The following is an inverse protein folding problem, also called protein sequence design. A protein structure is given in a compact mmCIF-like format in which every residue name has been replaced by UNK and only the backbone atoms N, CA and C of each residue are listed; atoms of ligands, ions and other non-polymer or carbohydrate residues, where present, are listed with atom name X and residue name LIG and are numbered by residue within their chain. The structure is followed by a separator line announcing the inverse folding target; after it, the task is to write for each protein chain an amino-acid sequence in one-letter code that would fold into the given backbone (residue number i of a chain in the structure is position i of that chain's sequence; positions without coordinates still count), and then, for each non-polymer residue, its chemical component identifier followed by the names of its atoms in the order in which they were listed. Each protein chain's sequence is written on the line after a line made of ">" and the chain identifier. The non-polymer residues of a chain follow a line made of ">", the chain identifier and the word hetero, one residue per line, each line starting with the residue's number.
data_IF_315543770888
#
_entry.id   IF_315543770888
#
_cell.length_a   1.000
_cell.length_b   1.000
_cell.length_c   1.000
_cell.angle_alpha   90.00
_cell.angle_beta   90.00
_cell.angle_gamma   90.00
#
_symmetry.space_group_name_H-M   'P 1'
#
loop_
_entity.id
_entity.type
_entity.pdbx_description
1 polymer ?
#
# COMPACT_ATOMS: atom_id res chain seq x y z
N UNK A 1 1.95 -4.28 -10.82
CA UNK A 1 1.90 -3.64 -9.44
C UNK A 1 3.15 -4.15 -8.97
N UNK A 2 4.15 -3.15 -7.72
CA UNK A 2 4.57 -3.15 -7.07
C UNK A 2 4.11 -2.92 -5.97
N UNK A 3 4.34 -3.98 -4.27
CA UNK A 3 3.74 -4.07 -3.29
C UNK A 3 5.07 -3.79 -2.15
N UNK A 4 4.88 -3.08 -0.80
CA UNK A 4 5.56 -2.72 -0.34
C UNK A 4 4.74 -2.97 1.30
N UNK A 5 5.63 -3.91 1.98
CA UNK A 5 4.74 -4.05 3.81
C UNK A 5 5.22 -2.70 4.10
N UNK A 6 4.47 -1.51 3.15
CA UNK A 6 4.24 -0.23 4.25
C UNK A 6 2.62 0.26 4.26
N UNK A 7 2.28 0.12 5.19
CA UNK A 7 0.59 0.96 5.76
C UNK A 7 0.20 1.32 7.03
N UNK A 8 -1.13 1.68 7.13
CA UNK A 8 -1.20 2.52 8.46
C UNK A 8 -0.70 0.70 9.85
N UNK A 9 -1.10 0.15 9.25
CA UNK A 9 -1.17 -1.22 10.59
C UNK A 9 0.63 -1.70 10.24
N UNK A 10 1.41 -0.78 9.61
CA UNK A 10 2.72 -1.23 9.85
C UNK A 10 3.30 -1.17 11.61
N UNK A 11 4.34 -1.71 11.78
CA UNK A 11 4.71 -2.04 13.54
C UNK A 11 6.11 -1.13 13.46
N UNK A 12 5.96 -0.35 14.59
CA UNK A 12 7.30 0.28 14.84
C UNK A 12 7.85 -0.23 15.72
N UNK A 13 9.49 -0.92 15.98
CA UNK A 13 10.26 -1.15 16.56
C UNK A 13 11.21 -0.53 16.87
N UNK A 14 12.20 -1.35 17.95
CA UNK A 14 13.50 -1.10 17.86
C UNK A 14 14.56 -2.14 17.49
N UNK A 15 15.46 -2.35 16.60
CA UNK A 15 15.63 -3.73 16.74
C UNK A 15 16.98 -3.81 17.83
N UNK A 16 17.62 -5.26 17.75
CA UNK A 16 19.01 -5.74 18.64
C UNK A 16 20.18 -4.73 18.35
N UNK A 17 20.13 -3.56 17.52
CA UNK A 17 21.23 -2.53 17.19
C UNK A 17 20.90 -1.32 17.50
N UNK A 18 19.48 -1.03 18.34
CA UNK A 18 19.08 0.62 18.69
C UNK A 18 18.40 1.27 17.49
N UNK A 19 18.61 0.37 16.40
CA UNK A 19 17.90 1.38 15.65
C UNK A 19 16.27 1.30 15.26
N UNK A 20 15.72 2.15 15.20
CA UNK A 20 14.18 2.44 14.80
C UNK A 20 13.57 2.00 13.62
N UNK A 21 12.64 0.26 13.24
CA UNK A 21 12.09 -0.30 12.44
C UNK A 21 10.75 0.25 11.92
N UNK A 22 10.39 -0.18 10.98
CA UNK A 22 8.80 0.24 10.74
C UNK A 22 8.69 -0.84 9.68
N UNK A 23 7.66 -1.73 9.83
CA UNK A 23 7.42 -3.47 9.40
C UNK A 23 8.51 -4.13 9.61
N UNK A 24 8.16 -5.01 8.91
CA UNK A 24 7.68 -5.71 7.88
C UNK A 24 5.93 -6.10 8.04
N UNK A 25 6.37 -6.30 9.77
CA UNK A 25 5.12 -6.80 10.38
C UNK A 25 4.05 -5.69 10.37
N UNK A 26 2.76 -6.36 10.52
CA UNK A 26 1.33 -5.71 10.64
C UNK A 26 0.57 -6.21 11.54
N UNK A 27 -0.24 -4.86 12.09
CA UNK A 27 -1.20 -5.26 13.29
C UNK A 27 -2.38 -5.96 12.77
N UNK A 28 -2.71 -5.37 11.21
CA UNK A 28 -4.28 -6.00 10.69
C UNK A 28 -4.82 -4.62 10.85
N UNK A 29 -5.91 -5.73 10.58
CA UNK A 29 -7.44 -4.92 11.22
C UNK A 29 -7.60 -5.45 12.85
N UNK A 30 -7.74 -6.36 12.68
CA UNK A 30 -7.70 -6.90 14.42
C UNK A 30 -6.32 -7.76 15.20
N UNK A 31 -5.73 -7.05 15.84
CA UNK A 31 -6.64 -6.44 17.12
C UNK A 31 -6.14 -4.97 16.06
N UNK A 32 -5.39 -4.69 15.47
CA UNK A 32 -4.59 -3.43 14.77
C UNK A 32 -3.98 -2.40 15.67
N UNK A 33 -4.32 -1.21 14.81
CA UNK A 33 -3.45 -0.26 15.88
C UNK A 33 -3.62 -0.25 17.46
N UNK A 34 -2.82 0.30 18.01
CA UNK A 34 -2.99 0.63 19.62
C UNK A 34 -4.20 1.15 19.72
N UNK A 35 -4.31 2.70 19.44
CA UNK A 35 -5.27 3.72 19.19
C UNK A 35 -6.45 3.13 18.54
N UNK A 36 -6.80 2.33 18.04
CA UNK A 36 -8.09 1.52 17.65
C UNK A 36 -8.79 0.76 19.55
N UNK A 37 -8.06 0.61 20.18
CA UNK A 37 -8.95 0.10 21.81
C UNK A 37 -9.44 -1.61 21.66
N UNK A 38 -8.45 -1.97 20.13
CA UNK A 38 -9.80 -3.54 19.92
C UNK A 38 -8.45 -4.65 20.89
N UNK A 39 -7.30 -4.19 21.17
CA UNK A 39 -6.30 -5.03 22.34
C UNK A 39 -5.05 -5.26 21.37
N UNK A 40 -4.52 -4.30 20.39
CA UNK A 40 -3.20 -3.85 19.98
C UNK A 40 -2.50 -3.46 20.85
N UNK A 41 -1.89 -4.04 20.78
CA UNK A 41 0.02 -3.68 22.27
C UNK A 41 1.02 -2.99 21.30
N UNK A 42 1.15 -3.00 20.31
CA UNK A 42 2.51 -3.01 19.32
C UNK A 42 2.31 -1.60 18.29
N UNK A 43 3.18 -0.33 18.65
CA UNK A 43 2.32 1.11 18.20
C UNK A 43 3.03 0.87 16.56
N UNK A 44 2.00 1.51 15.63
CA UNK A 44 2.15 1.82 14.27
C UNK A 44 1.74 2.65 13.70
N UNK A 45 2.11 2.92 12.54
CA UNK A 45 2.01 4.09 11.76
C UNK A 45 1.01 4.89 12.13
N UNK A 46 -0.40 4.09 12.11
CA UNK A 46 -1.81 4.94 12.33
C UNK A 46 -1.64 5.50 13.55
N UNK A 47 -1.02 4.87 14.95
CA UNK A 47 -0.44 5.71 16.52
C UNK A 47 0.32 7.06 16.02
N UNK A 48 1.24 6.58 15.26
CA UNK A 48 1.99 7.91 15.06
C UNK A 48 1.87 9.08 14.38
N UNK A 49 0.60 8.85 13.45
CA UNK A 49 -0.26 9.59 12.56
C UNK A 49 -0.84 10.59 13.56
N UNK A 50 -1.84 9.43 14.76
CA UNK A 50 -2.57 10.00 15.88
C UNK A 50 -1.93 11.64 16.77
N UNK A 51 -0.69 10.70 17.36
CA UNK A 51 0.59 11.06 18.05
C UNK A 51 0.97 13.17 17.48
N UNK A 52 1.28 12.56 16.16
CA UNK A 52 1.23 13.60 14.90
C UNK A 52 0.06 14.93 14.90
N UNK A 53 -0.96 14.42 15.69
CA UNK A 53 -2.24 15.31 15.41
C UNK A 53 -2.82 15.84 13.69
N UNK A 54 -2.14 14.19 13.47
CA UNK A 54 -2.56 14.05 11.35
C UNK A 54 -3.82 13.61 10.95
N UNK A 55 -4.57 12.83 12.65
CA UNK A 55 -5.99 12.06 13.01
C UNK A 55 -6.62 12.90 13.84
N UNK A 56 -7.98 13.13 13.76
CA UNK A 56 -8.57 13.78 14.72
C UNK A 56 -9.26 12.49 16.01
N UNK A 57 -8.66 12.38 16.79
CA UNK A 57 -9.04 11.67 17.66
C UNK A 57 -10.84 11.15 18.36
N UNK A 58 -11.61 12.60 17.70
CA UNK A 58 -13.04 11.85 17.61
C UNK A 58 -13.63 11.82 16.75
N UNK A 59 -12.93 11.93 15.79
CA UNK A 59 -13.55 11.85 14.25
C UNK A 59 -12.50 11.11 13.32
N UNK A 60 -12.81 9.78 13.22
CA UNK A 60 -12.26 8.47 12.33
C UNK A 60 -13.59 7.20 12.21
N UNK A 61 -13.15 7.17 10.64
CA UNK A 61 -14.08 6.07 9.85
C UNK A 61 -15.38 7.07 9.96
N UNK A 62 -15.45 8.21 9.25
CA UNK A 62 -16.91 8.91 9.46
C UNK A 62 -17.40 9.53 10.51
N UNK A 63 -16.78 9.48 11.53
CA UNK A 63 -17.13 9.38 12.98
C UNK A 63 -17.73 8.60 13.79
N UNK A 64 -17.59 6.92 13.10
CA UNK A 64 -18.05 5.79 13.69
C UNK A 64 -16.84 5.00 14.75
N UNK A 65 -15.90 6.09 14.82
CA UNK A 65 -14.89 5.46 15.97
C UNK A 65 -14.26 6.71 16.47
N UNK A 66 -14.19 6.51 17.40
CA UNK A 66 -13.09 7.57 18.45
C UNK A 66 -11.14 6.54 18.93
N UNK A 67 -10.59 7.21 18.66
CA UNK A 67 -8.83 6.72 18.79
C UNK A 67 -8.23 6.92 20.20
N UNK A 68 -7.93 6.32 20.99
CA UNK A 68 -7.14 5.83 21.48
C UNK A 68 -5.75 7.01 21.53
N UNK A 69 -5.84 7.87 21.98
CA UNK A 69 -4.16 8.81 21.64
C UNK A 69 -3.62 8.74 23.14
N UNK A 70 -4.07 8.48 24.17
CA UNK A 70 -3.73 8.06 25.53
C UNK A 70 -2.84 6.24 25.06
N UNK A 71 -3.61 5.58 24.47
CA UNK A 71 -3.26 4.40 24.77
C UNK A 71 -1.45 4.29 23.63
N UNK A 72 -1.88 5.10 22.50
CA UNK A 72 -1.13 5.38 21.48
C UNK A 72 -0.11 5.74 21.63
N UNK A 73 0.30 7.00 22.94
CA UNK A 73 1.30 8.37 22.90
C UNK A 73 2.00 6.73 24.39
N UNK A 74 1.48 6.25 24.81
CA UNK A 74 2.49 4.95 25.82
C UNK A 74 2.68 3.68 25.07
N UNK A 75 2.09 2.97 24.03
CA UNK A 75 2.96 2.28 23.07
C UNK A 75 3.91 2.97 22.53
N UNK A 76 4.47 3.86 22.10
CA UNK A 76 5.12 4.31 21.19
C UNK A 76 6.01 4.96 22.24
N UNK A 77 5.37 5.26 23.30
CA UNK A 77 7.10 5.99 24.58
C UNK A 77 7.45 4.57 24.78
N UNK A 78 6.78 3.46 24.99
CA UNK A 78 7.78 2.12 25.78
C UNK A 78 8.31 1.35 24.69
N UNK A 79 7.90 1.35 23.43
CA UNK A 79 8.31 0.54 22.28
C UNK A 79 9.59 1.29 21.61
N UNK A 80 9.40 2.43 21.54
CA UNK A 80 10.27 3.70 20.65
C UNK A 80 11.05 4.44 21.44
N UNK A 81 10.34 5.61 21.98
CA UNK A 81 11.10 6.84 22.41
C UNK A 81 11.84 6.59 23.59
N UNK A 82 11.33 5.74 24.72
CA UNK A 82 12.41 5.08 25.40
C UNK A 82 13.54 4.58 25.34
N UNK A 83 13.60 3.78 24.70
CA UNK A 83 14.99 2.63 24.04
C UNK A 83 16.03 3.72 23.13
N UNK A 84 15.49 4.50 22.54
CA UNK A 84 15.90 5.60 21.88
C UNK A 84 16.68 6.88 21.86
N UNK A 85 16.05 7.30 23.97
CA UNK A 85 15.98 8.23 24.21
C UNK A 85 15.67 9.65 23.32
N UNK A 86 14.58 9.16 22.70
CA UNK A 86 13.22 10.32 21.98
C UNK A 86 12.28 10.88 22.98
N UNK A 87 12.06 11.85 22.25
CA UNK A 87 10.44 11.99 23.34
C UNK A 87 9.70 11.53 22.04
N UNK A 88 8.16 11.33 22.77
CA UNK A 88 7.25 10.44 22.21
C UNK A 88 6.85 11.16 20.78
N UNK A 89 6.85 12.46 20.15
CA UNK A 89 6.86 13.45 19.03
C UNK A 89 7.76 12.96 18.33
N UNK A 90 9.44 12.95 18.59
CA UNK A 90 10.20 12.54 17.86
C UNK A 90 10.52 10.94 17.45
N UNK A 91 10.13 10.10 18.37
CA UNK A 91 10.18 8.64 17.93
C UNK A 91 9.12 8.63 17.06
N UNK A 92 7.48 9.43 17.30
CA UNK A 92 6.21 9.11 16.04
C UNK A 92 6.59 9.75 14.81
N UNK A 93 7.44 11.17 14.72
CA UNK A 93 8.23 11.60 13.65
C UNK A 93 8.91 10.55 12.99
N UNK A 94 10.06 10.46 13.63
CA UNK A 94 10.71 9.04 12.90
C UNK A 94 9.96 7.81 12.66
N UNK A 95 9.05 7.48 13.09
CA UNK A 95 8.19 6.02 12.07
C UNK A 95 8.10 6.54 10.92
N UNK A 96 7.27 7.96 11.04
CA UNK A 96 6.87 8.54 10.00
C UNK A 96 7.72 8.70 8.39
N UNK A 97 9.03 9.23 8.57
CA UNK A 97 9.78 9.46 8.10
C UNK A 97 10.93 8.09 7.44
N UNK A 98 10.71 7.14 8.10
CA UNK A 98 10.86 5.52 8.02
C UNK A 98 10.27 4.92 6.72
N UNK A 99 9.00 5.18 7.49
CA UNK A 99 7.84 4.86 6.12
C UNK A 99 8.02 5.38 4.68
N UNK A 100 7.92 6.71 4.75
CA UNK A 100 8.04 7.32 3.90
C UNK A 100 9.06 6.92 2.97
N UNK A 101 10.33 7.11 3.54
CA UNK A 101 11.39 6.79 3.00
C UNK A 101 11.35 5.49 2.20
N UNK A 102 10.93 4.62 2.74
CA UNK A 102 10.29 2.88 2.12
C UNK A 102 9.43 3.37 1.16
N UNK A 103 8.54 3.82 1.01
CA UNK A 103 7.48 4.42 -0.17
C UNK A 103 8.56 5.17 -0.89
N UNK A 104 9.03 6.04 -1.06
CA UNK A 104 9.45 6.19 -1.82
C UNK A 104 11.02 5.65 -2.50
N UNK A 105 11.59 5.04 -1.99
CA UNK A 105 12.44 3.90 -2.57
C UNK A 105 11.67 2.60 -3.59
N UNK A 106 10.22 2.19 -2.94
CA UNK A 106 9.22 1.86 -3.57
C UNK A 106 9.09 2.33 -5.22
N UNK A 107 8.70 3.46 -4.87
CA UNK A 107 8.10 4.38 -6.20
C UNK A 107 9.66 4.75 -7.29
N UNK A 108 10.88 5.41 -6.78
CA UNK A 108 11.94 4.96 -7.36
C UNK A 108 12.47 3.41 -8.34
N UNK A 109 11.64 2.24 -7.79
CA UNK A 109 12.02 0.90 -8.21
C UNK A 109 10.88 0.97 -10.01
N UNK A 110 9.69 1.76 -9.68
CA UNK A 110 8.45 1.30 -10.59
C UNK A 110 8.79 2.97 -11.60
N UNK A 111 10.19 3.68 -11.42
CA UNK A 111 10.12 4.92 -12.07
C UNK A 111 11.43 5.27 -12.75
N UNK A 112 12.42 5.58 -11.89
CA UNK A 112 13.94 5.62 -11.89
C UNK A 112 14.56 4.39 -12.95
N UNK A 113 14.22 3.62 -12.16
CA UNK A 113 14.71 2.39 -12.46
C UNK A 113 14.12 1.69 -14.29
N UNK A 114 13.42 2.14 -14.48
CA UNK A 114 12.78 1.98 -16.02
C UNK A 114 12.88 3.31 -16.64
N UNK A 115 13.88 4.34 -16.59
CA UNK A 115 13.88 5.16 -17.14
C UNK A 115 12.75 6.26 -17.16
N UNK A 116 12.11 6.97 -15.98
CA UNK A 116 11.18 7.43 -15.70
C UNK A 116 11.53 8.59 -14.93
N UNK A 117 11.75 9.89 -15.06
CA UNK A 117 11.69 10.65 -14.46
C UNK A 117 10.84 11.34 -13.34
N UNK A 118 10.55 10.89 -12.12
CA UNK A 118 9.41 11.26 -11.32
C UNK A 118 8.70 12.58 -11.83
N UNK A 119 9.87 13.37 -11.81
CA UNK A 119 9.41 14.63 -12.10
C UNK A 119 8.15 15.16 -13.24
N UNK A 120 8.21 14.28 -13.99
CA UNK A 120 7.38 14.35 -14.90
C UNK A 120 5.96 13.87 -15.00
N UNK A 121 5.74 13.47 -13.88
CA UNK A 121 4.50 12.90 -13.16
C UNK A 121 3.51 13.35 -12.18
N UNK A 122 2.51 13.09 -11.82
CA UNK A 122 1.83 13.58 -10.48
C UNK A 122 1.73 12.25 -9.99
N UNK A 123 1.92 12.56 -8.79
CA UNK A 123 1.33 11.53 -7.82
C UNK A 123 -0.11 11.58 -7.46
N UNK A 124 -0.62 10.33 -7.03
CA UNK A 124 -2.08 9.89 -6.57
C UNK A 124 -2.04 9.07 -5.68
N UNK A 125 -2.64 10.23 -4.25
CA UNK A 125 -2.35 9.60 -2.99
C UNK A 125 -4.03 8.78 -2.93
N UNK A 126 -3.87 7.79 -2.75
CA UNK A 126 -5.58 7.22 -2.31
C UNK A 126 -5.19 5.74 -1.41
N UNK A 127 -6.75 5.21 -1.26
CA UNK A 127 -6.82 4.02 0.00
C UNK A 127 -6.79 5.04 1.52
N UNK A 128 -6.72 4.30 2.32
CA UNK A 128 -6.99 4.57 3.64
C UNK A 128 -5.88 5.56 4.25
N UNK A 129 -4.70 5.06 3.88
CA UNK A 129 -3.11 6.26 4.56
C UNK A 129 -2.62 6.79 3.55
N UNK A 130 -2.84 6.49 2.27
CA UNK A 130 -2.08 7.15 1.35
C UNK A 130 -1.98 8.54 1.32
N UNK A 131 -2.95 9.58 1.36
CA UNK A 131 -3.27 10.70 1.28
C UNK A 131 -2.37 11.21 2.67
N UNK A 132 -2.55 10.51 3.68
CA UNK A 132 -1.88 11.34 5.16
C UNK A 132 -0.31 11.48 4.54
N UNK A 133 0.77 10.66 3.52
CA UNK A 133 1.80 10.52 3.34
C UNK A 133 2.11 10.81 1.63
N UNK A 134 1.41 11.06 0.99
CA UNK A 134 1.27 11.56 -0.36
C UNK A 134 2.14 13.24 -0.51
N UNK A 135 2.08 13.72 -0.04
CA UNK A 135 2.33 15.33 -0.22
C UNK A 135 4.22 14.96 0.30
N UNK A 136 4.21 14.65 1.49
CA UNK A 136 5.63 14.22 2.18
C UNK A 136 6.77 13.20 1.33
N UNK A 137 5.86 11.91 0.35
CA UNK A 137 6.67 11.11 -0.68
C UNK A 137 6.59 12.04 -1.74
N UNK A 138 5.80 12.89 -2.26
CA UNK A 138 6.01 13.90 -3.46
C UNK A 138 7.43 14.89 -3.05
N UNK A 139 7.53 15.65 -1.96
CA UNK A 139 8.47 16.24 -1.90
C UNK A 139 9.68 15.58 -1.71
N UNK A 140 10.06 14.78 -1.42
CA UNK A 140 11.09 13.55 -0.99
C UNK A 140 11.43 12.87 -2.81
N UNK A 141 10.56 12.84 -3.42
CA UNK A 141 11.07 11.88 -4.95
C UNK A 141 10.91 13.36 -5.67
N UNK A 142 10.95 14.60 -5.71
CA UNK A 142 10.91 15.73 -6.48
C UNK A 142 9.68 15.96 -7.29
N UNK A 143 8.48 14.97 -7.00
CA UNK A 143 7.17 15.13 -7.63
C UNK A 143 6.36 16.54 -7.51
N UNK A 144 6.04 17.36 -8.68
CA UNK A 144 5.89 18.32 -8.38
C UNK A 144 4.07 18.20 -7.74
N UNK A 145 3.54 17.57 -8.22
CA UNK A 145 2.05 17.54 -8.42
C UNK A 145 1.22 16.91 -7.43
N UNK A 146 0.76 16.93 -6.25
CA UNK A 146 -0.02 15.76 -5.71
C UNK A 146 -1.75 16.09 -6.19
N UNK A 147 -2.44 14.23 -6.34
CA UNK A 147 -3.95 14.52 -6.72
C UNK A 147 -4.41 13.64 -5.21
N UNK A 148 -5.24 14.06 -4.59
CA UNK A 148 -6.15 13.13 -3.98
C UNK A 148 -7.50 13.57 -4.29
N UNK A 149 -8.15 11.99 -4.48
CA UNK A 149 -9.68 12.14 -5.25
C UNK A 149 -10.72 12.22 -4.49
N UNK A 150 -11.48 12.25 -5.04
CA UNK A 150 -12.80 12.54 -3.91
C UNK A 150 -12.91 11.13 -3.42
N UNK A 151 -13.02 11.12 -2.26
CA UNK A 151 -13.95 9.42 -1.47
C UNK A 151 -12.03 8.63 -1.49
N UNK A 152 -11.16 9.07 -1.16
CA UNK A 152 -9.66 8.64 -1.29
C UNK A 152 -9.70 7.27 -1.18
N UNK A 153 -10.33 7.05 0.04
CA UNK A 153 -10.59 5.27 0.87
C UNK A 153 -11.51 4.38 -0.02
N UNK A 154 -12.53 4.73 -0.89
CA UNK A 154 -12.95 4.09 -1.71
C UNK A 154 -12.71 4.15 -3.01
N UNK A 155 -11.83 4.76 -3.49
CA UNK A 155 -10.51 5.18 -5.52
C UNK A 155 -10.93 3.61 -5.78
N UNK A 156 -10.37 2.72 -4.99
CA UNK A 156 -10.39 1.36 -5.84
C UNK A 156 -11.41 0.66 -5.60
N UNK A 157 -12.43 0.89 -4.60
CA UNK A 157 -13.70 0.52 -4.99
C UNK A 157 -13.75 0.55 -6.42
N UNK A 158 -14.27 1.81 -6.57
CA UNK A 158 -14.32 2.82 -7.55
C UNK A 158 -14.06 1.78 -8.72
N UNK A 159 -12.61 2.03 -8.64
CA UNK A 159 -12.08 1.90 -10.00
C UNK A 159 -12.35 -0.59 -10.34
N UNK A 160 -12.58 -1.12 -9.31
CA UNK A 160 -13.26 -2.16 -10.08
C UNK A 160 -14.14 -2.06 -10.47
N UNK A 161 -15.22 -0.89 -10.17
CA UNK A 161 -16.52 -1.15 -10.50
C UNK A 161 -16.90 -0.92 -11.90
N UNK A 162 -15.41 0.18 -12.65
CA UNK A 162 -15.28 0.71 -13.91
C UNK A 162 -14.27 -0.23 -14.97
N UNK A 163 -13.46 -0.65 -13.98
CA UNK A 163 -12.66 -1.63 -14.96
C UNK A 163 -12.93 -2.82 -15.17
N UNK A 164 -12.94 -3.29 -17.06
CA UNK A 164 -13.44 -4.22 -17.59
C UNK A 164 -12.52 -5.58 -17.01
N UNK A 165 -13.24 -6.49 -17.19
CA UNK A 165 -12.85 -7.85 -17.04
C UNK A 165 -11.93 -8.27 -18.40
N UNK A 166 -10.43 -8.54 -17.41
CA UNK A 166 -9.02 -8.97 -18.44
C UNK A 166 -8.82 -10.24 -17.77
N UNK A 167 -8.85 -11.09 -18.71
CA UNK A 167 -8.16 -12.72 -18.64
C UNK A 167 -6.92 -12.47 -19.15
N UNK A 168 -5.63 -13.06 -18.80
CA UNK A 168 -4.06 -12.95 -18.96
C UNK A 168 -4.06 -14.38 -18.65
N UNK A 169 -3.29 -15.17 -20.12
CA UNK A 169 -2.50 -16.68 -20.26
C UNK A 169 -1.29 -16.07 -20.72
N UNK A 170 -0.38 -16.96 -19.95
CA UNK A 170 1.10 -17.09 -20.64
C UNK A 170 1.65 -18.70 -20.46
N UNK A 171 2.12 -19.07 -21.89
CA UNK A 171 2.99 -20.34 -21.94
C UNK A 171 4.73 -19.89 -21.98
N UNK A 172 5.55 -20.72 -21.39
CA UNK A 172 6.73 -20.84 -21.65
C UNK A 172 7.11 -21.63 -23.43
N UNK A 173 7.46 -21.44 -24.25
CA UNK A 173 8.22 -22.18 -25.47
C UNK A 173 9.34 -21.87 -25.25
N UNK A 174 10.28 -22.75 -25.01
CA UNK A 174 11.85 -22.96 -25.15
C UNK A 174 11.87 -23.58 -26.32
N UNK A 175 12.78 -22.44 -27.36
CA UNK A 175 13.12 -23.20 -28.99
C UNK A 175 14.22 -22.75 -29.75
N UNK A 176 15.12 -23.49 -30.12
CA UNK A 176 16.69 -22.84 -30.34
C UNK A 176 15.60 -21.86 -31.94
N UNK A 177 16.46 -20.76 -31.76
CA UNK A 177 16.23 -19.68 -33.21
C UNK A 177 16.00 -20.18 -34.70
N UNK A 178 16.57 -21.25 -34.82
CA UNK A 178 16.98 -21.77 -36.28
C UNK A 178 15.92 -23.08 -36.23
N UNK A 179 15.19 -23.15 -35.11
CA UNK A 179 14.13 -24.64 -35.11
C UNK A 179 12.75 -23.89 -34.96
N UNK A 180 13.12 -22.62 -35.37
CA UNK A 180 10.81 -22.12 -34.38
C UNK A 180 10.10 -22.44 -35.55
N UNK A 181 9.12 -22.97 -35.91
CA UNK A 181 7.89 -23.42 -36.28
C UNK A 181 6.61 -22.84 -36.02
N UNK A 182 6.87 -21.76 -36.79
CA UNK A 182 5.40 -20.46 -36.47
C UNK A 182 3.76 -21.16 -36.20
N UNK A 183 3.79 -22.52 -37.08
CA UNK A 183 2.42 -23.26 -36.76
C UNK A 183 2.26 -23.55 -35.56
N UNK A 184 3.36 -24.15 -34.57
CA UNK A 184 3.31 -24.50 -33.25
C UNK A 184 2.90 -23.15 -32.20
N UNK A 185 4.00 -22.20 -32.70
CA UNK A 185 3.57 -20.66 -31.97
C UNK A 185 1.81 -20.11 -32.01
N UNK A 186 1.47 -20.26 -33.13
CA UNK A 186 0.20 -20.18 -33.41
C UNK A 186 -0.82 -21.07 -32.66
N UNK A 187 -0.63 -22.24 -32.82
CA UNK A 187 -1.27 -23.36 -32.07
C UNK A 187 -1.51 -22.82 -30.40
N UNK A 188 -0.42 -22.65 -29.64
CA UNK A 188 -0.51 -22.05 -28.32
C UNK A 188 -0.71 -21.11 -28.20
N UNK A 189 -0.61 -20.02 -28.89
CA UNK A 189 -1.86 -18.79 -28.96
C UNK A 189 -3.46 -18.92 -28.88
N UNK A 190 -3.89 -19.23 -29.78
CA UNK A 190 -5.17 -20.23 -29.54
C UNK A 190 -5.39 -21.09 -28.76
N UNK A 191 -4.56 -22.08 -28.46
CA UNK A 191 -4.83 -22.55 -27.19
C UNK A 191 -5.54 -21.49 -25.50
N UNK A 192 -4.11 -20.73 -25.71
CA UNK A 192 -4.29 -19.85 -24.54
C UNK A 192 -5.83 -18.28 -24.87
N UNK A 193 -6.18 -18.10 -25.91
CA UNK A 193 -6.86 -17.24 -26.21
C UNK A 193 -8.20 -18.32 -25.92
N UNK A 194 -8.40 -19.83 -25.92
CA UNK A 194 -9.67 -20.26 -26.10
C UNK A 194 -9.72 -20.78 -24.50
N UNK A 195 -8.79 -20.91 -23.69
CA UNK A 195 -8.99 -20.78 -22.56
C UNK A 195 -9.01 -19.90 -21.62
N UNK A 196 -8.86 -18.46 -21.94
CA UNK A 196 -8.98 -17.22 -21.37
C UNK A 196 -10.67 -16.71 -21.90
N UNK A 197 -11.06 -17.45 -23.24
CA UNK A 197 -12.49 -16.94 -23.31
C UNK A 197 -13.25 -18.17 -22.28
N UNK A 198 -12.79 -19.31 -22.27
CA UNK A 198 -13.83 -20.17 -20.59
C UNK A 198 -13.77 -19.66 -19.98
N UNK A 199 -12.65 -19.30 -19.30
CA UNK A 199 -11.95 -18.44 -17.64
C UNK A 199 -13.51 -17.00 -17.94
N UNK A 200 -13.50 -16.29 -18.73
CA UNK A 200 -13.73 -15.26 -19.06
C UNK A 200 -15.77 -15.68 -18.59
N UNK A 201 -16.26 -16.54 -19.65
CA UNK A 201 -17.28 -17.17 -19.41
C UNK A 201 -17.72 -17.80 -17.86
N UNK A 202 -16.79 -18.33 -17.44
CA UNK A 202 -17.37 -18.99 -16.44
C UNK A 202 -17.40 -17.92 -15.26
N UNK A 203 -16.30 -16.76 -15.20
CA UNK A 203 -16.58 -15.69 -14.34
C UNK A 203 -17.81 -14.67 -14.59
N UNK A 204 -18.30 -14.81 -15.69
CA UNK A 204 -19.64 -13.63 -16.49
C UNK A 204 -20.95 -14.77 -15.65
N UNK A 205 -20.71 -16.09 -15.82
CA UNK A 205 -21.25 -16.76 -15.06
C UNK A 205 -21.96 -17.27 -13.48
N UNK A 206 -20.63 -16.78 -13.44
CA UNK A 206 -21.01 -16.97 -11.79
C UNK A 206 -21.03 -15.42 -10.99
N UNK A 207 -21.12 -14.50 -11.72
CA UNK A 207 -21.60 -12.77 -11.18
C UNK A 207 -23.06 -12.91 -11.53
N UNK A 208 -23.67 -13.30 -12.17
CA UNK A 208 -25.27 -13.62 -12.37
C UNK A 208 -25.48 -12.62 -13.34
N UNK A 209 -24.44 -11.81 -14.23
CA UNK A 209 -24.57 -10.38 -14.74
C UNK A 209 -24.98 -11.06 -16.50
N UNK A 210 -26.31 -10.84 -16.85
CA UNK A 210 -26.25 -10.70 -18.36
C UNK A 210 -25.25 -10.11 -18.85
N UNK A 211 -24.72 -11.08 -19.62
CA UNK A 211 -23.64 -10.68 -20.86
C UNK A 211 -24.22 -9.78 -21.35
N UNK A 212 -23.45 -8.63 -21.57
CA UNK A 212 -23.65 -7.41 -23.18
C UNK A 212 -23.25 -8.44 -24.06
#
# INVERSE_FOLDING_TARGET
>A
LVEIGAGGGSIAWVDSGGALRVGPYSAGAEPGPVCYGLGGTEPTITDANLVLGRLDPNYFAGGEMSLDLGGAREAIRKACAEPLGLSIEGAAHGIIEIANTAMVNALRLVSVQRGHDPRDFMLIGFGGAGPAHAVRIAEQAGIPRVLIPLGPGTASALGLLVTDVRMEGSATLIVRSDEVEFPRIASEFQRLEAAGAEAHRAAASASGDPMF
#
